data_IF_967913114342
#
_entry.id   IF_967913114342
#
_cell.length_a   1.000
_cell.length_b   1.000
_cell.length_c   1.000
_cell.angle_alpha   90.00
_cell.angle_beta   90.00
_cell.angle_gamma   90.00
#
_symmetry.space_group_name_H-M   'P 1'
#
loop_
_entity.id
_entity.type
_entity.pdbx_description
1 polymer ?
#
# COMPACT_ATOMS: atom_id res chain seq x y z
N UNK A 1 9.11 -5.98 8.32
CA UNK A 1 9.32 -5.00 6.82
C UNK A 1 9.34 -5.53 5.47
N UNK A 2 8.24 -6.05 4.64
CA UNK A 2 8.31 -6.95 3.59
C UNK A 2 8.91 -6.07 2.32
N UNK A 3 9.28 -6.67 1.84
CA UNK A 3 10.09 -5.90 -0.06
C UNK A 3 9.65 -6.62 -0.84
N UNK A 4 9.03 -5.42 -1.74
CA UNK A 4 8.60 -6.19 -3.10
C UNK A 4 9.13 -5.56 -4.44
N UNK A 5 9.40 -6.46 -4.84
CA UNK A 5 10.94 -6.46 -5.84
C UNK A 5 9.84 -5.63 -7.41
N UNK A 6 8.76 -6.23 -7.54
CA UNK A 6 8.13 -6.03 -8.26
C UNK A 6 6.67 -5.53 -7.72
N UNK A 7 6.17 -4.56 -8.66
CA UNK A 7 4.97 -3.55 -8.30
C UNK A 7 3.43 -4.66 -9.09
N UNK A 8 3.12 -5.06 -7.58
CA UNK A 8 1.79 -5.76 -7.94
C UNK A 8 0.64 -4.79 -6.83
N UNK A 9 0.16 -4.15 -7.48
CA UNK A 9 -1.07 -3.39 -6.25
C UNK A 9 -1.95 -4.33 -5.78
N UNK A 10 -2.01 -5.11 -6.28
CA UNK A 10 -3.21 -6.35 -5.51
C UNK A 10 -2.63 -7.23 -5.06
N UNK A 11 -0.92 -7.40 -4.68
CA UNK A 11 -0.94 -8.40 -3.96
C UNK A 11 -0.06 -7.40 -2.81
N UNK A 12 0.17 -6.61 -2.90
CA UNK A 12 0.24 -5.16 -2.10
C UNK A 12 -0.63 -4.79 -1.09
N UNK A 13 -2.08 -4.74 -1.78
CA UNK A 13 -3.35 -4.34 -1.23
C UNK A 13 -3.50 -5.99 -0.22
N UNK A 14 -3.43 -7.13 -0.73
CA UNK A 14 -3.56 -8.38 0.43
C UNK A 14 -2.71 -7.74 1.33
N UNK A 15 -1.18 -8.03 1.19
CA UNK A 15 -0.28 -7.41 2.62
C UNK A 15 -0.69 -6.24 3.51
N UNK A 16 -1.25 -5.60 2.54
CA UNK A 16 -1.79 -3.88 3.98
C UNK A 16 -3.18 -4.23 4.47
N UNK A 17 -4.16 -5.22 3.76
CA UNK A 17 -5.10 -5.60 4.39
C UNK A 17 -5.57 -6.87 5.04
N UNK A 18 -4.31 -7.35 5.16
CA UNK A 18 -4.18 -8.65 6.54
C UNK A 18 -3.62 -8.12 7.78
N UNK A 19 -2.67 -7.23 7.59
CA UNK A 19 -1.71 -6.39 8.44
C UNK A 19 -2.72 -5.33 9.24
N UNK A 20 -2.21 -5.20 10.58
CA UNK A 20 -2.67 -3.92 11.14
C UNK A 20 -2.24 -2.29 10.82
N UNK A 21 -0.95 -2.85 11.02
CA UNK A 21 0.06 -2.16 10.82
C UNK A 21 1.61 -1.82 10.26
N UNK A 22 2.11 -1.44 9.66
CA UNK A 22 3.47 -1.84 9.14
C UNK A 22 4.07 -1.17 7.97
N UNK A 23 5.28 -1.52 7.64
CA UNK A 23 5.95 -1.00 6.42
C UNK A 23 6.37 -1.35 5.46
N UNK A 24 6.23 -1.28 4.45
CA UNK A 24 6.21 -1.84 2.83
C UNK A 24 7.58 -1.50 2.08
N UNK A 25 8.57 -1.59 1.81
CA UNK A 25 9.23 -1.19 -0.06
C UNK A 25 9.02 -1.55 -0.58
N UNK A 26 8.65 -0.78 -1.63
CA UNK A 26 8.64 -1.41 -3.46
C UNK A 26 9.56 -0.59 -4.07
N UNK A 27 10.65 -1.55 -4.79
CA UNK A 27 11.53 -1.38 -5.81
C UNK A 27 11.23 -0.78 -6.57
N UNK A 28 12.11 0.57 -6.63
CA UNK A 28 11.86 1.97 -7.76
C UNK A 28 11.21 2.72 -7.14
N UNK A 29 9.78 2.25 -6.39
CA UNK A 29 9.24 3.57 -5.95
C UNK A 29 8.98 3.57 -4.31
N UNK A 30 9.78 2.91 -3.79
CA UNK A 30 10.41 3.75 -2.06
C UNK A 30 9.52 2.86 -1.09
N UNK A 31 9.60 3.42 0.19
CA UNK A 31 8.98 3.16 1.26
C UNK A 31 8.04 3.62 1.59
N UNK A 32 6.66 3.07 1.91
CA UNK A 32 5.12 2.99 2.53
C UNK A 32 5.13 2.39 3.73
N UNK A 33 4.83 3.48 4.85
CA UNK A 33 4.33 2.98 6.29
C UNK A 33 2.53 2.92 5.86
N UNK A 34 1.52 1.83 6.77
CA UNK A 34 0.42 1.64 6.20
C UNK A 34 0.02 1.28 7.93
N UNK A 35 -1.56 1.57 8.52
CA UNK A 35 -1.94 1.22 9.47
C UNK A 35 -3.61 1.31 9.29
N UNK A 36 -3.76 0.41 10.08
CA UNK A 36 -5.34 -0.24 9.89
C UNK A 36 -6.05 -0.56 8.69
N UNK A 37 -4.88 -1.10 7.56
CA UNK A 37 -5.41 -1.25 6.14
C UNK A 37 -5.46 -0.59 5.56
N UNK A 38 -4.31 0.91 5.66
CA UNK A 38 -4.51 2.15 4.35
C UNK A 38 -2.76 2.54 4.48
N UNK A 39 -2.29 2.03 3.57
CA UNK A 39 -1.16 2.86 2.85
C UNK A 39 -1.27 4.85 3.70
N UNK A 40 -0.43 5.27 4.29
CA UNK A 40 -0.43 6.46 4.97
C UNK A 40 -0.12 7.68 4.02
N UNK A 41 0.07 9.04 3.99
CA UNK A 41 -0.31 9.75 3.49
C UNK A 41 2.23 9.99 3.49
N UNK A 42 2.59 10.04 1.84
CA UNK A 42 4.19 9.82 2.27
C UNK A 42 4.09 11.63 2.99
N UNK A 43 5.26 11.15 3.95
CA UNK A 43 5.79 12.52 4.77
C UNK A 43 6.82 14.19 3.35
N UNK A 44 7.06 13.05 2.56
CA UNK A 44 7.48 14.06 1.84
C UNK A 44 5.88 14.38 0.56
N UNK A 45 6.18 15.31 0.03
CA UNK A 45 5.10 16.06 -0.99
C UNK A 45 5.93 15.11 -2.38
N UNK A 46 5.90 13.83 -2.43
CA UNK A 46 5.76 12.80 -3.66
C UNK A 46 4.95 12.73 -4.84
N UNK A 47 4.75 13.49 -5.48
CA UNK A 47 3.45 12.99 -6.73
C UNK A 47 3.56 11.31 -6.65
N UNK A 48 4.53 10.80 -7.24
CA UNK A 48 4.96 9.29 -7.52
C UNK A 48 4.02 8.35 -6.55
N UNK A 49 4.60 8.91 -4.71
CA UNK A 49 4.36 7.90 -3.60
C UNK A 49 2.75 8.18 -3.47
N UNK A 50 2.65 9.52 -3.88
CA UNK A 50 0.82 9.95 -3.84
C UNK A 50 -0.19 8.70 -4.71
N UNK A 51 0.36 8.84 -6.01
CA UNK A 51 -0.06 7.77 -6.68
C UNK A 51 -0.28 6.10 -6.51
N UNK A 52 0.74 5.74 -5.99
CA UNK A 52 1.03 4.07 -5.74
C UNK A 52 -0.34 4.25 -4.35
N UNK A 53 0.26 4.98 -3.39
CA UNK A 53 -0.56 5.41 -1.99
C UNK A 53 -2.08 5.35 -2.46
N UNK A 54 -2.84 5.71 -3.08
CA UNK A 54 -4.02 5.80 -4.28
C UNK A 54 -4.54 4.68 -4.62
N UNK A 55 -3.19 4.07 -5.63
CA UNK A 55 -3.56 3.07 -6.16
C UNK A 55 -4.00 1.95 -5.29
N UNK A 56 -2.81 1.33 -4.51
CA UNK A 56 -2.80 0.88 -3.62
C UNK A 56 -3.96 0.72 -2.50
N UNK A 57 -5.03 1.45 -1.99
CA UNK A 57 -5.69 2.06 -1.06
C UNK A 57 -6.79 1.63 -1.94
N UNK A 58 -6.86 2.18 -3.29
CA UNK A 58 -8.01 1.67 -4.02
C UNK A 58 -8.16 -0.20 -4.07
N UNK A 59 -7.12 -0.45 -4.26
CA UNK A 59 -7.23 -1.77 -3.97
C UNK A 59 -8.08 -2.70 -2.60
N UNK A 60 -7.39 -1.87 -1.67
CA UNK A 60 -7.89 -2.86 -0.42
C UNK A 60 -9.41 -2.52 -0.61
N UNK A 61 -9.90 -1.22 -0.36
CA UNK A 61 -11.14 -0.68 -0.61
C UNK A 61 -11.81 -2.02 -1.28
N UNK A 62 -11.64 -1.98 -2.70
CA UNK A 62 -12.18 -3.30 -3.59
C UNK A 62 -12.29 -4.67 -3.06
N UNK A 63 -11.08 -5.36 -2.29
CA UNK A 63 -10.93 -6.10 -1.66
C UNK A 63 -11.50 -6.19 -0.25
N UNK A 64 -12.08 -5.46 0.26
CA UNK A 64 -12.40 -5.16 1.50
C UNK A 64 -14.52 -5.38 1.36
N UNK A 65 -14.54 -4.71 0.01
CA UNK A 65 -15.99 -4.79 -0.55
C UNK A 65 -16.43 -6.21 -1.38
N UNK A 66 -15.74 -6.91 -1.30
CA UNK A 66 -15.43 -8.52 -1.63
C UNK A 66 -15.67 -9.44 -1.33
N UNK A 67 -15.98 -9.16 0.48
CA UNK A 67 -16.15 -9.56 1.55
C UNK A 67 -17.68 -9.61 2.31
N UNK A 68 -18.44 -8.25 2.25
CA UNK A 68 -18.90 -7.77 2.49
C UNK A 68 -20.36 -8.22 1.80
#
# INVERSE_FOLDING_TARGET
MKIFHRYNPLKIALYVKTLFRGRLYIKDMGAFEFDCGKILPPKVRDKRHFSVMSEVNQQVLRLQAEIG
#
